data_IF_513248370865
#
_entry.id   IF_513248370865
#
_cell.length_a   1.000
_cell.length_b   1.000
_cell.length_c   1.000
_cell.angle_alpha   90.00
_cell.angle_beta   90.00
_cell.angle_gamma   90.00
#
_symmetry.space_group_name_H-M   'P 1'
#
loop_
_entity.id
_entity.type
_entity.pdbx_description
1 polymer ?
#
# COMPACT_ATOMS: atom_id res chain seq x y z
N UNK A 1 10.18 12.21 24.41
CA UNK A 1 9.89 11.78 23.25
C UNK A 1 10.44 12.10 22.07
N UNK A 2 10.78 10.46 21.21
CA UNK A 2 11.46 10.48 19.79
C UNK A 2 10.64 11.27 19.28
N UNK A 3 11.74 11.72 18.26
CA UNK A 3 11.03 11.96 17.03
C UNK A 3 10.51 11.35 16.25
N UNK A 4 9.41 10.78 15.15
CA UNK A 4 9.10 9.63 14.36
C UNK A 4 9.98 9.61 13.39
N UNK A 5 10.48 11.02 12.53
CA UNK A 5 11.94 11.06 11.95
C UNK A 5 13.07 10.16 12.46
N UNK A 6 13.45 10.57 13.79
CA UNK A 6 14.67 9.61 13.94
C UNK A 6 14.45 7.91 14.29
N UNK A 7 13.18 8.11 14.58
CA UNK A 7 12.28 6.46 14.71
C UNK A 7 12.48 5.96 13.39
N UNK A 8 12.33 6.07 12.20
CA UNK A 8 12.09 5.72 11.19
C UNK A 8 13.90 5.83 10.08
N UNK A 9 14.73 6.92 10.90
CA UNK A 9 15.73 6.71 10.12
C UNK A 9 16.91 5.46 11.09
N UNK A 10 17.00 5.16 12.50
CA UNK A 10 17.47 4.45 12.97
C UNK A 10 17.07 2.89 12.53
N UNK A 11 15.91 2.60 12.25
CA UNK A 11 14.89 1.58 11.70
C UNK A 11 15.11 1.33 10.41
N UNK A 12 15.49 2.16 9.60
CA UNK A 12 15.85 1.84 8.11
C UNK A 12 16.90 0.98 7.81
N UNK A 13 16.97 -0.03 7.18
CA UNK A 13 17.78 -1.53 6.91
C UNK A 13 18.50 -0.51 6.06
N UNK A 14 19.93 -1.33 6.80
CA UNK A 14 21.14 -1.09 5.94
C UNK A 14 21.47 -1.76 4.25
N UNK A 15 21.01 -2.66 4.16
CA UNK A 15 20.89 -2.91 2.95
C UNK A 15 19.84 -3.16 2.02
N UNK A 16 19.69 -1.53 1.58
CA UNK A 16 18.55 -1.40 0.18
C UNK A 16 19.00 -1.00 -0.88
N UNK A 17 18.46 -1.62 -2.24
CA UNK A 17 18.69 -0.71 -3.30
C UNK A 17 18.83 0.33 -3.45
N UNK A 18 19.76 1.13 -3.66
CA UNK A 18 19.77 2.80 -3.76
C UNK A 18 18.88 3.42 -4.04
N UNK A 19 18.19 2.86 -5.06
CA UNK A 19 16.76 2.92 -6.06
C UNK A 19 15.16 3.35 -5.32
N UNK A 20 15.58 2.32 -4.08
CA UNK A 20 14.16 1.86 -3.21
C UNK A 20 14.94 2.47 -1.80
N UNK A 21 15.69 2.98 -1.58
CA UNK A 21 16.02 3.53 -0.03
C UNK A 21 15.39 4.99 -0.01
N UNK A 22 14.73 5.34 0.94
CA UNK A 22 13.92 6.24 1.65
C UNK A 22 15.13 7.17 1.85
N UNK A 23 15.11 8.39 1.30
CA UNK A 23 16.00 9.54 2.16
C UNK A 23 15.58 10.21 3.17
N UNK A 24 16.47 11.27 3.60
CA UNK A 24 16.29 12.13 4.43
C UNK A 24 14.68 13.04 4.40
N UNK A 25 15.02 13.75 3.46
CA UNK A 25 13.75 14.19 2.59
C UNK A 25 12.46 13.26 2.81
N UNK A 26 12.46 12.04 2.52
CA UNK A 26 11.54 11.24 2.46
C UNK A 26 10.83 11.00 3.39
N UNK A 27 11.61 10.44 4.37
CA UNK A 27 11.50 9.95 5.87
C UNK A 27 10.75 11.27 6.52
N UNK A 28 11.27 12.59 6.10
CA UNK A 28 10.78 13.88 6.78
C UNK A 28 8.99 14.12 5.98
N UNK A 29 8.91 13.71 4.95
CA UNK A 29 7.23 13.40 4.86
C UNK A 29 6.94 12.47 5.05
N UNK A 30 7.24 11.69 4.98
CA UNK A 30 6.38 10.31 5.43
C UNK A 30 6.20 10.56 7.27
N UNK A 31 7.08 10.99 8.20
CA UNK A 31 6.87 11.46 9.50
C UNK A 31 6.12 12.30 9.71
N UNK A 32 5.68 13.39 8.62
CA UNK A 32 4.28 14.55 8.55
C UNK A 32 3.32 13.63 8.11
N UNK A 33 2.94 12.50 7.79
CA UNK A 33 1.85 12.22 7.38
C UNK A 33 1.35 10.54 7.87
N UNK A 34 2.95 10.11 8.96
CA UNK A 34 2.25 9.09 9.51
C UNK A 34 2.01 9.79 11.63
N UNK A 35 0.48 9.37 11.66
CA UNK A 35 0.09 10.13 13.11
C UNK A 35 0.92 9.13 14.51
N UNK A 36 1.57 8.18 13.97
CA UNK A 36 2.09 7.29 15.12
C UNK A 36 3.50 6.34 14.72
N UNK A 37 4.41 5.47 15.62
CA UNK A 37 4.95 4.47 15.46
C UNK A 37 4.76 3.57 14.67
N UNK A 38 5.08 2.91 13.32
CA UNK A 38 4.74 2.37 12.51
C UNK A 38 5.30 1.13 12.80
N UNK A 39 6.46 0.59 14.25
CA UNK A 39 6.65 -0.06 14.74
C UNK A 39 6.48 -0.88 16.12
N UNK A 40 5.14 -0.51 16.10
CA UNK A 40 4.44 -0.60 17.19
C UNK A 40 3.28 -1.71 17.35
N UNK A 41 3.13 -2.79 17.97
CA UNK A 41 2.35 -4.07 17.86
C UNK A 41 1.28 -3.95 17.30
N UNK A 42 0.31 -3.07 18.50
CA UNK A 42 -1.01 -3.72 18.17
C UNK A 42 -1.99 -2.58 17.61
N UNK A 43 -1.91 -1.68 17.50
CA UNK A 43 -2.52 -0.42 16.42
C UNK A 43 -2.08 -0.13 15.19
N UNK A 44 -3.50 -0.17 14.32
CA UNK A 44 -2.97 0.87 12.83
C UNK A 44 -2.92 2.20 13.09
N UNK A 45 -1.58 1.72 12.22
CA UNK A 45 -1.26 3.41 11.52
C UNK A 45 -1.57 3.98 10.18
N UNK A 46 -2.64 4.76 10.21
CA UNK A 46 -3.49 4.75 9.12
C UNK A 46 -2.57 6.52 8.81
N UNK A 47 -2.61 6.37 7.53
CA UNK A 47 -2.13 7.85 6.67
C UNK A 47 -2.67 9.15 6.69
N UNK A 48 -2.58 10.15 7.12
CA UNK A 48 -3.15 11.23 7.62
C UNK A 48 -3.26 11.97 6.22
N UNK A 49 -3.89 11.50 5.20
CA UNK A 49 -4.32 12.82 4.10
C UNK A 49 -5.45 12.04 3.34
N UNK A 50 -6.44 13.59 3.26
CA UNK A 50 -7.67 13.18 3.27
C UNK A 50 -8.06 12.88 1.44
N UNK A 51 -7.07 12.91 0.45
CA UNK A 51 -7.50 12.12 -1.05
C UNK A 51 -7.07 10.41 -0.53
N UNK A 52 -7.42 9.68 0.45
CA UNK A 52 -7.17 8.38 0.25
C UNK A 52 -8.35 7.80 -0.49
N UNK A 53 -9.55 8.46 -0.37
CA UNK A 53 -11.28 8.55 -0.94
C UNK A 53 -11.18 7.52 -2.16
N UNK A 54 -9.98 8.00 -3.11
CA UNK A 54 -10.18 7.54 -4.69
C UNK A 54 -8.99 6.03 -4.73
N UNK A 55 -9.08 5.22 -3.92
CA UNK A 55 -7.86 4.62 -4.30
C UNK A 55 -8.06 3.04 -3.09
N UNK A 56 -8.32 1.92 -3.34
CA UNK A 56 -8.05 1.15 -2.11
C UNK A 56 -6.37 0.93 -1.43
N UNK A 57 -5.34 1.94 -1.94
CA UNK A 57 -4.25 1.34 -1.97
C UNK A 57 -3.03 3.17 -1.51
N UNK A 58 -2.88 3.55 -0.52
CA UNK A 58 -2.02 4.46 -0.71
C UNK A 58 -1.06 4.54 -1.86
N UNK A 59 -0.61 5.80 -2.66
CA UNK A 59 0.15 6.17 -3.46
C UNK A 59 1.35 7.28 -2.99
N UNK A 60 2.22 6.94 -2.91
CA UNK A 60 3.49 7.73 -2.24
C UNK A 60 4.19 8.09 -3.71
N UNK A 61 4.65 9.13 -3.89
CA UNK A 61 5.44 9.83 -5.04
C UNK A 61 6.77 9.51 -4.18
N UNK A 62 7.58 8.98 -5.11
CA UNK A 62 8.86 8.67 -5.16
C UNK A 62 10.08 8.10 -6.02
N UNK A 63 11.02 8.94 -6.13
CA UNK A 63 11.90 8.59 -7.53
C UNK A 63 11.31 8.90 -8.83
N UNK A 64 10.18 10.00 -8.57
CA UNK A 64 9.70 10.64 -10.10
C UNK A 64 8.28 9.94 -10.13
N UNK A 65 8.09 8.57 -9.67
CA UNK A 65 6.94 7.60 -9.64
C UNK A 65 6.03 7.41 -8.25
N UNK A 66 4.88 7.40 -8.93
CA UNK A 66 4.23 6.78 -7.86
C UNK A 66 4.25 5.35 -7.43
N UNK A 67 4.59 5.39 -6.15
CA UNK A 67 4.75 3.59 -5.82
C UNK A 67 3.45 3.10 -4.56
N UNK A 68 3.39 2.22 -4.55
CA UNK A 68 2.52 2.04 -2.99
C UNK A 68 3.37 1.86 -1.84
N UNK A 69 2.67 3.15 -1.25
CA UNK A 69 3.58 3.37 0.53
C UNK A 69 3.87 2.04 1.03
N UNK A 70 3.21 0.79 1.53
CA UNK A 70 3.02 -0.24 2.11
C UNK A 70 4.43 -0.93 1.49
N UNK A 71 4.64 -1.24 0.28
CA UNK A 71 5.45 -2.01 -0.26
C UNK A 71 6.89 -0.85 -0.32
N UNK A 72 6.74 0.45 -0.09
CA UNK A 72 8.27 1.04 -0.05
C UNK A 72 8.73 1.09 1.33
N UNK A 73 7.36 1.44 2.04
CA UNK A 73 7.87 0.83 4.13
C UNK A 73 8.36 -0.92 4.24
N UNK A 74 7.56 -1.83 3.59
CA UNK A 74 8.20 -2.80 3.79
C UNK A 74 9.76 -3.14 3.54
N UNK A 75 10.35 -2.53 2.10
CA UNK A 75 11.06 -3.22 1.67
C UNK A 75 12.27 -1.89 2.58
N UNK A 76 12.35 -0.78 2.98
CA UNK A 76 12.76 -0.25 3.97
C UNK A 76 13.05 -0.74 5.53
N UNK A 77 12.12 -1.53 5.94
CA UNK A 77 11.98 -1.08 7.31
C UNK A 77 11.64 -2.82 7.46
N UNK A 78 11.31 -3.80 6.58
CA UNK A 78 11.14 -5.26 7.22
C UNK A 78 11.83 -6.49 6.45
N UNK A 79 12.00 -5.91 5.38
CA UNK A 79 12.84 -6.96 4.40
C UNK A 79 12.46 -7.02 2.20
N UNK A 80 13.19 -7.41 1.63
CA UNK A 80 13.56 -7.69 0.46
C UNK A 80 12.18 -8.17 -0.55
N UNK A 81 11.46 -7.06 -1.20
CA UNK A 81 10.34 -7.92 -1.65
C UNK A 81 10.58 -7.93 -3.54
N UNK A 82 10.16 -9.09 -4.01
CA UNK A 82 10.09 -8.60 -5.39
C UNK A 82 9.03 -8.49 -5.99
N UNK A 83 9.30 -8.50 -7.26
CA UNK A 83 7.99 -8.29 -8.19
C UNK A 83 6.81 -8.80 -8.30
N UNK A 84 7.02 -10.00 -8.17
CA UNK A 84 5.94 -11.22 -7.85
C UNK A 84 5.46 -11.37 -6.48
N UNK A 85 6.21 -11.06 -5.67
CA UNK A 85 5.79 -10.96 -4.46
C UNK A 85 4.79 -9.77 -3.68
N UNK A 86 3.89 -10.29 -2.97
CA UNK A 86 2.49 -9.23 -2.96
C UNK A 86 2.80 -8.92 -1.50
N UNK A 87 2.37 -7.97 -0.33
CA UNK A 87 1.32 -7.78 0.91
C UNK A 87 0.01 -7.99 1.45
N UNK A 88 -0.02 -9.18 2.05
CA UNK A 88 -1.14 -9.43 2.68
C UNK A 88 -1.22 -8.79 3.98
N UNK A 89 -2.13 -7.97 4.42
CA UNK A 89 -2.61 -7.37 5.62
C UNK A 89 -3.45 -8.08 6.70
N UNK A 90 -2.37 -8.20 8.01
CA UNK A 90 -3.75 -9.22 9.08
C UNK A 90 -4.45 -8.21 10.11
N UNK A 91 -4.57 -6.48 9.51
CA UNK A 91 -5.56 -6.12 10.07
C UNK A 91 -6.90 -5.54 9.22
N UNK A 92 -7.93 -4.59 9.75
CA UNK A 92 -8.97 -4.65 8.82
C UNK A 92 -8.46 -3.37 7.68
N UNK A 93 -7.70 -2.74 8.39
CA UNK A 93 -7.35 -1.41 7.21
C UNK A 93 -6.52 -1.37 6.02
N UNK A 94 -7.47 -2.65 5.41
CA UNK A 94 -5.80 -3.16 4.19
C UNK A 94 -5.72 -1.86 3.13
N UNK A 95 -4.54 -2.03 2.97
CA UNK A 95 -4.03 -0.84 1.81
C UNK A 95 -3.90 0.86 2.37
N UNK A 96 -4.66 0.80 3.92
CA UNK A 96 -4.13 2.32 4.13
C UNK A 96 -3.62 2.12 5.75
N UNK A 97 -3.21 0.94 6.29
CA UNK A 97 -2.30 0.84 7.58
C UNK A 97 -0.92 1.28 6.99
N UNK A 98 -0.14 1.59 7.54
CA UNK A 98 1.03 1.74 7.55
C UNK A 98 2.09 0.61 8.40
N UNK A 99 1.79 0.34 8.96
CA UNK A 99 2.27 -0.04 10.24
C UNK A 99 3.03 -1.65 9.63
N UNK A 100 4.31 -1.55 10.37
CA UNK A 100 5.13 -2.46 8.95
C UNK A 100 4.83 -4.00 9.89
N UNK A 101 4.21 -3.82 11.16
CA UNK A 101 3.87 -5.16 11.73
C UNK A 101 3.30 -5.69 10.88
N UNK A 102 2.05 -5.12 10.79
CA UNK A 102 0.68 -6.01 9.71
C UNK A 102 1.00 -5.89 8.48
N UNK A 103 1.98 -6.17 7.74
CA UNK A 103 2.82 -6.77 6.45
C UNK A 103 2.97 -8.27 6.46
N UNK A 104 2.35 -8.96 5.96
CA UNK A 104 2.88 -10.14 5.52
C UNK A 104 3.18 -10.43 4.21
N UNK A 105 3.91 -11.09 4.26
CA UNK A 105 4.72 -11.27 3.00
C UNK A 105 4.44 -12.92 2.03
N UNK A 106 3.54 -12.73 1.00
CA UNK A 106 3.05 -14.01 0.05
C UNK A 106 3.99 -13.66 -1.33
N UNK A 107 4.16 -15.01 -1.40
CA UNK A 107 4.76 -15.43 -2.73
C UNK A 107 4.10 -16.45 -3.20
N UNK A 108 3.28 -15.99 -4.76
CA UNK A 108 3.07 -17.06 -5.63
C UNK A 108 3.48 -18.06 -5.87
N UNK A 109 3.73 -19.33 -5.16
CA UNK A 109 4.19 -20.55 -5.94
C UNK A 109 3.23 -20.96 -7.34
N UNK A 110 3.70 -20.99 -8.28
CA UNK A 110 3.16 -21.71 -10.01
C UNK A 110 3.14 -23.03 -9.27
N UNK A 111 1.87 -23.79 -8.83
CA UNK A 111 2.15 -25.28 -8.76
C UNK A 111 2.08 -25.74 -7.34
N UNK A 112 1.57 -25.19 -5.79
CA UNK A 112 1.45 -26.06 -4.97
C UNK A 112 -0.01 -25.85 -4.60
N UNK A 113 -1.01 -26.99 -4.88
CA UNK A 113 -2.01 -27.52 -4.32
C UNK A 113 -2.80 -27.54 -2.38
N UNK A 114 -2.56 -26.33 -2.21
CA UNK A 114 -2.72 -25.95 -0.90
C UNK A 114 -4.18 -25.56 -0.65
N UNK A 115 -5.19 -26.52 -0.37
CA UNK A 115 -6.22 -25.61 0.05
C UNK A 115 -6.71 -25.17 1.07
N UNK A 116 -6.45 -23.92 1.15
CA UNK A 116 -6.68 -22.70 1.75
C UNK A 116 -7.73 -21.57 1.13
N UNK A 117 -9.28 -22.17 1.04
CA UNK A 117 -10.35 -21.64 1.09
C UNK A 117 -10.40 -20.15 0.38
N UNK A 118 -10.08 -19.48 -0.57
CA UNK A 118 -9.93 -17.93 -1.66
C UNK A 118 -11.29 -18.38 -2.32
N UNK A 119 -12.17 -17.93 -1.75
CA UNK A 119 -13.81 -17.60 -1.97
C UNK A 119 -13.76 -16.38 -3.14
N UNK A 120 -13.14 -17.47 -4.66
CA UNK A 120 -13.81 -16.39 -5.62
C UNK A 120 -14.36 -15.44 -5.62
N UNK A 121 -14.85 -14.50 -5.97
CA UNK A 121 -15.98 -13.52 -6.20
C UNK A 121 -16.21 -13.41 -7.54
N UNK A 122 -17.54 -14.48 -7.99
CA UNK A 122 -17.81 -14.68 -8.83
C UNK A 122 -17.79 -13.27 -9.70
N UNK A 123 -17.78 -13.11 -11.06
CA UNK A 123 -17.25 -12.03 -12.49
C UNK A 123 -19.08 -12.50 -12.70
N UNK A 124 -19.99 -11.72 -12.25
CA UNK A 124 -20.91 -11.63 -13.22
C UNK A 124 -21.01 -11.06 -14.06
N UNK A 125 -21.43 -11.45 -15.35
CA UNK A 125 -21.17 -10.87 -16.86
C UNK A 125 -22.44 -10.45 -17.53
N UNK A 126 -22.33 -9.46 -17.66
CA UNK A 126 -23.80 -8.85 -18.71
C UNK A 126 -25.22 -8.17 -17.74
N UNK A 127 -24.44 -6.48 -18.48
CA UNK A 127 -25.48 -6.00 -18.97
C UNK A 127 -24.88 -4.85 -19.95
N UNK A 128 -25.76 -5.41 -21.35
CA UNK A 128 -25.51 -4.65 -22.45
C UNK A 128 -26.34 -3.68 -22.69
N UNK A 129 -26.18 -2.36 -22.97
CA UNK A 129 -26.83 -1.55 -24.12
C UNK A 129 -27.86 -0.67 -23.62
N UNK A 130 -27.94 0.68 -23.85
CA UNK A 130 -28.03 1.09 -25.40
C UNK A 130 -27.86 2.50 -25.44
N UNK A 131 -26.89 3.02 -26.63
CA UNK A 131 -27.11 4.43 -26.88
C UNK A 131 -28.77 4.81 -27.31
N UNK A 132 -28.67 6.26 -27.06
CA UNK A 132 -30.04 7.13 -27.78
C UNK A 132 -29.63 8.07 -27.99
N UNK A 133 -29.48 8.47 -29.60
CA UNK A 133 -29.12 9.33 -30.23
C UNK A 133 -30.38 11.00 -30.27
N UNK A 134 -29.84 12.03 -30.38
CA UNK A 134 -30.19 13.56 -30.23
C UNK A 134 -31.26 12.88 -31.64
N UNK A 135 -32.79 14.00 -31.06
CA UNK A 135 -33.70 14.53 -31.82
C UNK A 135 -33.72 15.79 -31.17
N UNK A 136 -34.64 16.78 -32.09
CA UNK A 136 -35.13 18.22 -32.28
C UNK A 136 -36.46 18.09 -32.37
N UNK A 137 -37.50 18.41 -31.53
CA UNK A 137 -38.53 19.73 -32.48
C UNK A 137 -39.13 20.26 -31.43
N UNK A 138 -39.45 20.91 -32.13
CA UNK A 138 -40.41 22.58 -32.16
C UNK A 138 -41.50 22.84 -30.91
N UNK A 139 -41.38 24.14 -30.50
CA UNK A 139 -43.09 24.64 -30.63
C UNK A 139 -42.47 26.02 -30.36
#
# INVERSE_FOLDING_TARGET
MDDLTEILLRNQLDEIPSNRRLKFRDIQRLSKYLPCNIFDTDDCCLWKDSDISKSPYINFYFNKQKVSLQRLLYENFVGKLSKHEYLKFNCENKGTCCNVKHFEKITFKKGSTDNKNLKKPKKSKKLKKSKKEFNIEFD
#
